data_IF_406214261632
#
_entry.id   IF_406214261632
#
_cell.length_a   1.000
_cell.length_b   1.000
_cell.length_c   1.000
_cell.angle_alpha   90.00
_cell.angle_beta   90.00
_cell.angle_gamma   90.00
#
_symmetry.space_group_name_H-M   'P 1'
#
loop_
_entity.id
_entity.type
_entity.pdbx_description
1 polymer ?
#
# COMPACT_ATOMS: atom_id res chain seq x y z
N UNK A 1 22.00 15.27 -2.21
CA UNK A 1 23.46 15.46 -0.69
C UNK A 1 24.23 17.10 -0.65
N UNK A 2 23.39 17.66 -0.34
CA UNK A 2 24.25 18.98 0.45
C UNK A 2 23.54 19.65 0.74
N UNK A 3 24.16 20.28 1.70
CA UNK A 3 23.01 21.04 2.89
C UNK A 3 23.33 20.44 4.22
N UNK A 4 23.98 20.88 5.14
CA UNK A 4 24.09 20.41 6.72
C UNK A 4 24.99 21.44 7.18
N UNK A 5 25.35 22.49 6.69
CA UNK A 5 25.87 23.90 7.77
C UNK A 5 25.75 24.68 7.91
N UNK A 6 24.47 25.02 8.30
CA UNK A 6 23.81 26.60 9.31
C UNK A 6 22.74 25.86 10.47
N UNK A 7 23.48 26.30 11.26
CA UNK A 7 22.31 26.34 12.56
C UNK A 7 21.26 27.38 12.58
N UNK A 8 20.45 27.07 11.46
CA UNK A 8 19.01 27.94 11.72
C UNK A 8 18.02 27.00 10.53
N UNK A 9 16.77 26.47 11.41
CA UNK A 9 15.88 25.92 10.46
C UNK A 9 15.67 26.69 9.08
N UNK A 10 15.88 25.56 8.42
CA UNK A 10 15.43 25.41 7.10
C UNK A 10 13.92 26.55 7.09
N UNK A 11 14.09 27.39 6.41
CA UNK A 11 12.69 27.61 5.83
C UNK A 11 12.66 27.61 4.44
N UNK A 12 11.66 26.34 4.52
CA UNK A 12 11.10 26.05 3.38
C UNK A 12 10.28 26.98 2.82
N UNK A 13 10.50 27.39 1.38
CA UNK A 13 9.51 28.48 0.55
C UNK A 13 8.40 27.59 0.72
N UNK A 14 6.99 28.19 1.65
CA UNK A 14 5.63 28.01 1.40
C UNK A 14 5.50 28.00 -0.45
N UNK A 15 5.12 26.93 -0.79
CA UNK A 15 4.99 26.32 -1.95
C UNK A 15 3.60 25.98 -1.88
N UNK A 16 2.43 27.24 -2.73
CA UNK A 16 1.13 27.23 -2.41
C UNK A 16 0.79 26.20 -3.99
N UNK A 17 0.47 24.77 -3.54
CA UNK A 17 0.29 23.62 -5.01
C UNK A 17 -1.06 24.57 -5.13
N UNK A 18 -1.34 25.21 -6.39
CA UNK A 18 -1.93 25.04 -6.80
C UNK A 18 -2.46 23.98 -7.78
N UNK A 19 -3.82 22.66 -7.10
CA UNK A 19 -3.91 21.49 -7.78
C UNK A 19 -5.22 22.14 -8.58
N UNK A 20 -4.99 22.42 -9.98
CA UNK A 20 -5.58 22.49 -11.23
C UNK A 20 -6.09 21.16 -11.21
N UNK A 21 -7.09 20.86 -10.84
CA UNK A 21 -8.01 19.75 -11.67
C UNK A 21 -8.10 19.20 -12.95
N UNK A 22 -7.31 18.03 -13.05
CA UNK A 22 -7.61 17.33 -14.32
C UNK A 22 -8.73 17.55 -14.99
N UNK A 23 -8.74 18.14 -16.23
CA UNK A 23 -10.04 17.59 -17.05
C UNK A 23 -10.38 16.36 -17.01
N UNK A 24 -11.37 16.33 -17.19
CA UNK A 24 -11.84 14.47 -17.06
C UNK A 24 -11.44 13.80 -18.47
N UNK A 25 -10.32 12.92 -18.76
CA UNK A 25 -10.29 11.72 -19.75
C UNK A 25 -10.30 10.81 -18.93
N UNK A 26 -10.90 9.61 -19.19
CA UNK A 26 -11.04 8.20 -18.77
C UNK A 26 -10.02 8.09 -18.03
N UNK A 27 -9.29 7.71 -16.66
CA UNK A 27 -9.02 7.44 -15.79
C UNK A 27 -8.38 6.10 -16.63
N UNK A 28 -6.84 5.60 -16.84
CA UNK A 28 -6.61 4.23 -17.17
C UNK A 28 -6.34 3.56 -15.93
N UNK A 29 -7.37 3.11 -15.58
CA UNK A 29 -7.73 1.94 -14.74
C UNK A 29 -6.69 1.25 -14.44
N UNK A 30 -6.09 1.11 -13.57
CA UNK A 30 -4.77 0.09 -12.83
C UNK A 30 -5.52 -0.94 -13.16
N UNK A 31 -5.67 -1.91 -13.93
CA UNK A 31 -6.50 -3.03 -13.63
C UNK A 31 -5.95 -4.51 -12.82
N UNK A 32 -4.44 -4.77 -12.74
CA UNK A 32 -3.86 -5.53 -12.16
C UNK A 32 -4.11 -5.33 -10.48
N UNK A 33 -4.97 -3.87 -9.68
CA UNK A 33 -4.84 -3.94 -8.02
C UNK A 33 -6.27 -4.61 -7.77
N UNK A 34 -5.96 -5.05 -7.05
CA UNK A 34 -7.10 -5.42 -5.79
C UNK A 34 -7.98 -4.24 -5.60
N UNK A 35 -7.39 -2.97 -4.96
CA UNK A 35 -8.59 -1.72 -4.98
C UNK A 35 -8.96 -1.02 -5.75
N UNK A 36 -8.01 -1.01 -7.16
CA UNK A 36 -8.91 -0.54 -8.40
C UNK A 36 -8.90 -1.40 -10.14
N UNK A 37 -8.76 -2.25 -9.56
CA UNK A 37 -9.33 -2.87 -10.89
C UNK A 37 -10.95 -3.54 -11.65
N UNK A 38 -10.85 -4.04 -12.17
CA UNK A 38 -12.00 -4.67 -12.71
C UNK A 38 -11.64 -6.31 -11.98
N UNK A 39 -11.21 -6.56 -11.44
CA UNK A 39 -11.16 -8.13 -10.89
C UNK A 39 -10.57 -9.26 -12.35
N UNK A 40 -10.18 -8.76 -13.19
CA UNK A 40 -9.57 -9.79 -14.24
C UNK A 40 -7.99 -10.00 -13.87
N UNK A 41 -7.72 -10.53 -13.26
CA UNK A 41 -6.17 -11.12 -12.99
C UNK A 41 -5.38 -11.96 -13.78
N UNK A 42 -6.59 -13.25 -14.88
CA UNK A 42 -6.25 -13.73 -15.62
C UNK A 42 -5.95 -13.65 -16.96
N UNK A 43 -6.06 -12.44 -17.80
CA UNK A 43 -5.54 -11.90 -18.96
C UNK A 43 -4.54 -11.24 -18.55
N UNK A 44 -4.01 -10.57 -17.40
CA UNK A 44 -2.93 -10.09 -16.68
C UNK A 44 -1.69 -10.91 -16.54
N UNK A 45 -1.63 -12.10 -15.67
CA UNK A 45 -0.67 -12.81 -15.19
C UNK A 45 -0.51 -14.12 -16.07
N UNK A 46 0.36 -13.85 -16.75
CA UNK A 46 0.62 -14.90 -18.40
C UNK A 46 1.64 -16.15 -17.74
N UNK A 47 2.99 -15.80 -17.14
CA UNK A 47 4.18 -16.20 -17.54
C UNK A 47 4.85 -16.50 -16.24
N UNK A 48 3.96 -16.77 -14.94
CA UNK A 48 4.83 -16.82 -13.84
C UNK A 48 4.53 -18.12 -13.38
N UNK A 49 5.67 -18.74 -12.66
CA UNK A 49 5.19 -19.80 -11.70
C UNK A 49 4.45 -19.71 -10.74
N UNK A 50 3.31 -20.72 -10.69
CA UNK A 50 2.17 -20.29 -9.08
C UNK A 50 1.50 -19.35 -9.38
N UNK A 51 1.47 -18.71 -11.26
CA UNK A 51 0.20 -17.83 -11.18
C UNK A 51 -1.49 -17.85 -10.90
N UNK A 52 -1.50 -18.99 -11.10
CA UNK A 52 -3.06 -19.58 -10.91
C UNK A 52 -2.92 -19.26 -9.01
N UNK A 53 -2.09 -19.33 -8.19
CA UNK A 53 -2.54 -19.32 -6.85
C UNK A 53 -2.71 -17.51 -6.18
N UNK A 54 -1.77 -16.96 -7.43
CA UNK A 54 -1.35 -15.73 -7.25
C UNK A 54 -3.08 -15.12 -7.94
N UNK A 55 -3.41 -15.34 -8.79
CA UNK A 55 -4.92 -14.78 -9.49
C UNK A 55 -5.76 -15.20 -8.69
N UNK A 56 -6.02 -16.51 -7.60
CA UNK A 56 -6.79 -16.70 -6.73
C UNK A 56 -6.72 -15.87 -5.50
N UNK A 57 -5.45 -15.51 -5.36
CA UNK A 57 -5.17 -14.62 -3.58
C UNK A 57 -5.72 -13.69 -4.09
N UNK A 58 -5.36 -12.37 -5.22
CA UNK A 58 -5.60 -11.30 -5.73
C UNK A 58 -7.51 -11.22 -5.92
N UNK A 59 -7.85 -12.04 -6.69
CA UNK A 59 -9.52 -12.18 -6.99
C UNK A 59 -10.10 -12.27 -5.16
N UNK A 60 -9.55 -13.05 -4.57
CA UNK A 60 -10.16 -12.90 -3.20
C UNK A 60 -9.92 -11.74 -2.70
N UNK A 61 -8.31 -10.93 -2.63
CA UNK A 61 -8.63 -9.66 -2.15
C UNK A 61 -9.72 -8.58 -2.82
N UNK A 62 -9.32 -8.18 -4.33
CA UNK A 62 -10.62 -7.87 -4.86
C UNK A 62 -11.81 -7.52 -4.39
N UNK A 63 -12.35 -8.78 -3.79
CA UNK A 63 -13.70 -9.44 -3.87
C UNK A 63 -14.18 -8.67 -2.30
N UNK A 64 -13.05 -8.66 -1.62
CA UNK A 64 -13.47 -7.94 0.00
C UNK A 64 -13.43 -6.78 0.00
N UNK A 65 -12.73 -5.90 -1.34
CA UNK A 65 -12.61 -4.70 -1.50
C UNK A 65 -13.83 -4.19 -2.30
N UNK A 66 -15.16 -4.89 -2.76
CA UNK A 66 -16.08 -4.36 -3.53
C UNK A 66 -17.04 -3.48 -2.80
N UNK A 67 -17.40 -4.00 -1.69
CA UNK A 67 -18.08 -3.48 -0.81
C UNK A 67 -18.26 -1.62 -0.48
N UNK A 68 -16.82 -1.76 -0.48
CA UNK A 68 -15.92 -0.75 -0.19
C UNK A 68 -16.07 0.17 -1.44
N UNK A 69 -15.78 -0.26 -2.49
CA UNK A 69 -16.08 0.33 -3.34
C UNK A 69 -16.94 0.77 -3.79
N UNK A 70 -18.02 0.15 -3.91
CA UNK A 70 -19.54 0.80 -3.88
C UNK A 70 -20.12 1.78 -2.73
N UNK A 71 -19.59 1.31 -1.77
CA UNK A 71 -19.77 2.42 -0.57
C UNK A 71 -19.15 3.90 -0.96
N UNK A 72 -17.80 3.88 -1.41
CA UNK A 72 -16.98 5.18 -1.81
C UNK A 72 -17.86 5.69 -2.91
N UNK A 73 -18.24 5.46 -3.96
CA UNK A 73 -19.15 5.86 -5.36
C UNK A 73 -20.35 6.40 -4.59
N UNK A 74 -21.29 5.58 -3.50
CA UNK A 74 -22.61 6.39 -3.57
C UNK A 74 -22.22 7.76 -2.52
N UNK A 75 -21.08 7.77 -2.04
CA UNK A 75 -20.98 8.62 -0.69
C UNK A 75 -19.85 10.23 -1.74
N UNK A 76 -19.85 10.12 -2.70
CA UNK A 76 -18.78 10.57 -3.86
C UNK A 76 -20.40 11.57 -4.23
N UNK A 77 -21.37 11.10 -4.39
CA UNK A 77 -22.38 11.25 -5.02
C UNK A 77 -23.69 11.93 -4.34
N UNK A 78 -23.17 12.27 -3.21
CA UNK A 78 -24.24 12.54 -2.00
C UNK A 78 -24.00 14.12 -1.42
N UNK A 79 -22.55 14.64 -1.41
CA UNK A 79 -21.82 16.06 -0.76
C UNK A 79 -21.03 16.10 -0.35
N UNK A 80 -19.74 17.25 -0.59
CA UNK A 80 -18.96 17.19 0.08
C UNK A 80 -18.31 16.13 0.70
N UNK A 81 -17.03 15.25 0.18
CA UNK A 81 -16.70 14.37 1.02
C UNK A 81 -15.42 14.99 1.88
N UNK A 82 -15.51 14.90 3.05
CA UNK A 82 -15.28 14.70 4.50
C UNK A 82 -13.30 14.83 3.71
N UNK A 83 -12.79 15.88 4.57
CA UNK A 83 -11.22 15.79 4.46
C UNK A 83 -10.88 15.03 5.22
N UNK A 84 -9.88 13.62 4.95
CA UNK A 84 -9.26 12.91 5.54
C UNK A 84 -8.20 13.74 6.67
N UNK A 85 -8.52 13.74 7.18
CA UNK A 85 -7.53 14.36 8.94
C UNK A 85 -6.41 13.50 8.87
N UNK A 86 -5.06 13.86 8.90
CA UNK A 86 -3.93 13.14 8.71
C UNK A 86 -4.38 13.72 10.49
N UNK A 87 -4.56 12.28 11.05
CA UNK A 87 -4.03 12.01 12.25
C UNK A 87 -2.91 12.11 12.67
N UNK A 88 -2.10 13.06 13.90
CA UNK A 88 -0.46 13.27 14.24
C UNK A 88 -0.06 12.23 14.98
N UNK A 89 0.32 11.14 14.15
CA UNK A 89 1.04 9.92 15.07
C UNK A 89 2.14 10.38 15.95
N UNK A 90 1.86 9.70 17.60
CA UNK A 90 3.12 9.94 18.00
C UNK A 90 4.18 9.57 17.70
N UNK A 91 5.36 10.77 17.94
CA UNK A 91 6.34 11.33 17.55
C UNK A 91 6.97 9.74 18.34
N UNK A 92 7.41 8.70 17.50
CA UNK A 92 8.23 7.25 17.78
C UNK A 92 9.57 7.46 17.81
N UNK A 93 10.45 7.34 18.80
CA UNK A 93 11.92 8.33 18.65
C UNK A 93 12.17 6.66 18.60
N UNK A 94 12.68 6.58 17.33
CA UNK A 94 12.95 5.24 16.98
C UNK A 94 14.36 5.92 15.93
N UNK A 95 15.31 5.66 16.53
CA UNK A 95 16.78 5.69 15.84
C UNK A 95 16.95 5.33 15.23
N UNK A 96 16.17 5.55 13.82
CA UNK A 96 16.37 5.01 12.67
C UNK A 96 17.81 4.56 11.97
N UNK A 97 18.72 4.32 11.96
CA UNK A 97 20.23 3.87 11.01
C UNK A 97 19.87 3.40 10.16
N UNK A 98 20.04 4.53 9.47
CA UNK A 98 19.08 4.87 7.19
C UNK A 98 19.53 3.22 7.16
N UNK A 99 18.18 2.84 7.15
CA UNK A 99 18.12 1.64 5.73
C UNK A 99 18.82 0.19 6.34
N UNK A 100 18.80 0.06 7.32
CA UNK A 100 19.09 -1.75 7.34
C UNK A 100 17.72 -2.69 7.85
N UNK A 101 16.68 -2.80 7.76
CA UNK A 101 16.14 -4.11 7.34
C UNK A 101 17.66 -4.83 7.48
N UNK A 102 17.95 -5.77 7.92
CA UNK A 102 19.07 -6.32 7.60
C UNK A 102 19.30 -7.02 6.19
N UNK A 103 20.30 -6.51 5.49
CA UNK A 103 20.27 -6.60 4.40
C UNK A 103 20.88 -8.29 4.05
N UNK A 104 19.48 -8.59 3.78
CA UNK A 104 19.07 -10.08 3.67
C UNK A 104 19.64 -10.32 2.67
N UNK A 105 20.56 -10.39 2.53
CA UNK A 105 21.28 -11.31 1.44
C UNK A 105 20.45 -11.53 0.04
N UNK A 106 20.37 -11.35 -0.79
CA UNK A 106 19.14 -11.79 -1.39
C UNK A 106 19.64 -13.90 -2.18
N UNK A 107 19.28 -14.67 -1.36
CA UNK A 107 19.52 -15.63 -1.62
C UNK A 107 18.73 -15.93 -2.23
N UNK A 108 18.90 -15.61 -3.85
CA UNK A 108 17.87 -16.26 -4.78
C UNK A 108 18.03 -17.67 -5.03
N UNK A 109 16.89 -18.01 -3.97
CA UNK A 109 16.49 -19.49 -4.27
C UNK A 109 15.47 -19.59 -4.98
N UNK A 110 15.99 -19.94 -6.26
CA UNK A 110 15.18 -20.09 -7.30
C UNK A 110 13.88 -21.25 -7.48
N UNK A 111 13.80 -21.59 -5.92
CA UNK A 111 12.58 -22.86 -5.56
C UNK A 111 11.79 -22.01 -4.89
N UNK A 112 11.55 -21.14 -4.35
CA UNK A 112 10.94 -20.14 -3.17
C UNK A 112 10.47 -19.12 -4.12
N UNK A 113 8.94 -18.83 -4.65
CA UNK A 113 8.46 -17.66 -5.02
C UNK A 113 8.01 -16.66 -3.91
N UNK A 114 8.80 -15.97 -3.95
CA UNK A 114 8.93 -14.79 -2.47
C UNK A 114 8.18 -13.65 -2.82
N UNK A 115 7.66 -13.33 -4.32
CA UNK A 115 6.33 -12.91 -4.31
C UNK A 115 5.52 -13.31 -4.11
N UNK A 116 4.94 -14.65 -4.27
CA UNK A 116 3.78 -15.52 -3.95
C UNK A 116 3.54 -15.46 -1.96
N UNK A 117 4.69 -15.47 -1.59
CA UNK A 117 4.83 -15.30 0.03
C UNK A 117 4.41 -14.36 0.19
N UNK A 118 4.79 -13.09 -0.21
CA UNK A 118 4.25 -11.45 -0.55
C UNK A 118 2.97 -11.42 -0.26
N UNK A 119 2.79 -11.95 -1.36
CA UNK A 119 1.13 -11.76 -1.34
C UNK A 119 0.53 -12.05 -0.70
N UNK A 120 0.79 -13.28 -0.25
CA UNK A 120 0.03 -14.42 1.07
C UNK A 120 0.17 -13.55 2.28
N UNK A 121 0.95 -13.39 3.21
CA UNK A 121 1.18 -12.88 3.91
C UNK A 121 0.85 -10.96 3.69
N UNK A 122 0.77 -10.46 2.93
CA UNK A 122 0.16 -9.04 2.75
C UNK A 122 -1.32 -9.36 2.75
N UNK A 123 -1.94 -10.53 1.75
CA UNK A 123 -3.51 -11.11 1.93
C UNK A 123 -4.01 -11.26 3.35
N UNK A 124 -3.13 -11.83 3.88
CA UNK A 124 -3.69 -12.54 5.64
C UNK A 124 -3.82 -11.41 6.48
N UNK A 125 -2.72 -9.94 6.55
CA UNK A 125 -3.07 -8.81 7.18
C UNK A 125 -4.17 -8.46 6.70
N UNK A 126 -3.92 -8.15 5.18
CA UNK A 126 -5.32 -7.21 4.40
C UNK A 126 -6.60 -7.88 5.25
N UNK A 127 -7.25 -9.49 4.58
CA UNK A 127 -7.82 -10.21 5.06
C UNK A 127 -8.57 -10.11 5.98
N UNK A 128 -7.72 -10.27 7.21
CA UNK A 128 -8.19 -10.03 8.89
C UNK A 128 -8.63 -8.56 9.48
N UNK A 129 -7.56 -7.40 8.65
CA UNK A 129 -8.23 -6.24 8.68
C UNK A 129 -9.22 -5.82 8.43
N UNK A 130 -9.86 -6.19 6.85
CA UNK A 130 -10.87 -5.94 6.25
C UNK A 130 -12.50 -6.53 6.68
N UNK A 131 -11.97 -8.29 7.48
CA UNK A 131 -12.94 -9.10 7.83
C UNK A 131 -13.45 -8.60 9.19
N UNK A 132 -12.42 -8.54 9.82
CA UNK A 132 -12.28 -8.28 11.24
C UNK A 132 -12.50 -6.77 11.57
N UNK A 133 -13.38 -5.91 11.84
CA UNK A 133 -13.27 -4.65 11.55
C UNK A 133 -12.50 -3.76 12.97
N UNK A 134 -12.27 -5.07 13.86
CA UNK A 134 -11.68 -4.67 15.26
C UNK A 134 -10.24 -5.11 15.31
N UNK A 135 -9.85 -5.91 14.05
CA UNK A 135 -8.51 -5.50 14.47
C UNK A 135 -7.63 -4.73 13.35
N UNK A 136 -6.76 -4.18 14.37
CA UNK A 136 -6.34 -3.34 12.98
C UNK A 136 -5.07 -3.66 12.36
N UNK A 137 -4.91 -3.16 11.49
CA UNK A 137 -3.48 -3.65 10.61
C UNK A 137 -1.85 -3.96 11.17
N UNK A 138 -1.74 -3.01 12.25
CA UNK A 138 -0.48 -2.79 13.05
C UNK A 138 -0.89 -4.18 14.16
N UNK A 139 -1.88 -4.73 14.66
CA UNK A 139 -2.13 -5.39 15.73
C UNK A 139 -1.24 -6.58 15.85
N UNK A 140 -1.12 -6.75 17.65
CA UNK A 140 -0.01 -7.59 17.52
C UNK A 140 0.04 -9.23 16.85
N UNK A 141 -1.95 -9.97 16.66
CA UNK A 141 -2.28 -10.65 15.86
C UNK A 141 -1.63 -10.90 14.57
N UNK A 142 -1.03 -9.58 14.02
CA UNK A 142 -0.65 -9.80 12.86
C UNK A 142 1.49 -9.66 12.79
N UNK A 143 1.79 -9.37 13.97
CA UNK A 143 3.13 -9.67 14.19
C UNK A 143 4.05 -10.70 12.93
N UNK A 144 3.45 -11.87 13.35
CA UNK A 144 3.96 -12.89 12.36
C UNK A 144 4.00 -12.87 11.20
N UNK A 145 2.86 -12.47 10.74
CA UNK A 145 2.63 -12.58 8.99
C UNK A 145 3.32 -11.09 8.94
N UNK A 146 3.34 -10.20 9.09
CA UNK A 146 4.02 -8.64 9.23
C UNK A 146 5.84 -8.77 9.03
N UNK A 147 6.31 -9.96 10.09
CA UNK A 147 7.75 -10.44 10.23
C UNK A 147 7.88 -11.31 8.72
N UNK A 148 7.31 -11.80 8.55
CA UNK A 148 7.36 -13.03 6.80
C UNK A 148 7.54 -11.55 5.79
N UNK A 149 6.48 -11.13 6.01
CA UNK A 149 5.78 -9.91 4.84
C UNK A 149 7.31 -9.30 4.65
N UNK A 150 7.70 -8.74 5.39
CA UNK A 150 9.10 -7.93 5.19
C UNK A 150 10.19 -8.44 5.07
N UNK A 151 10.56 -10.15 5.11
CA UNK A 151 11.34 -11.03 4.59
C UNK A 151 11.45 -11.38 3.36
N UNK A 152 9.95 -11.84 2.74
CA UNK A 152 9.64 -11.93 1.72
C UNK A 152 10.13 -11.38 0.38
N UNK A 153 9.19 -9.64 1.23
CA UNK A 153 9.30 -8.83 0.14
C UNK A 153 10.72 -8.13 -0.23
N UNK A 154 11.34 -7.99 0.84
CA UNK A 154 12.77 -7.50 0.81
C UNK A 154 13.98 -9.22 -0.06
N UNK A 155 13.53 -9.57 -0.32
CA UNK A 155 13.94 -10.54 -0.90
C UNK A 155 13.51 -10.80 -2.69
N UNK A 156 12.53 -10.00 -2.77
CA UNK A 156 11.80 -9.77 -4.06
C UNK A 156 11.59 -8.52 -4.65
N UNK A 157 12.22 -7.41 -3.43
CA UNK A 157 11.85 -6.15 -3.75
C UNK A 157 11.82 -5.40 -5.50
N UNK A 158 12.88 -6.16 -5.72
CA UNK A 158 13.51 -5.57 -7.27
C UNK A 158 13.51 -7.13 -8.06
N UNK A 159 12.12 -7.63 -8.21
CA UNK A 159 11.49 -8.66 -8.91
C UNK A 159 10.89 -7.84 -10.09
N UNK A 160 11.08 -8.56 -11.42
CA UNK A 160 10.49 -7.66 -12.27
C UNK A 160 8.42 -7.82 -12.74
N UNK A 161 8.27 -8.65 -12.10
CA UNK A 161 6.78 -8.22 -11.35
C UNK A 161 6.52 -7.47 -11.37
N UNK A 162 6.93 -6.49 -9.96
CA UNK A 162 6.36 -5.42 -9.43
C UNK A 162 6.82 -4.38 -10.68
N UNK A 163 7.30 -4.50 -11.62
CA UNK A 163 7.47 -3.65 -12.26
C UNK A 163 6.39 -3.72 -13.50
N UNK A 164 5.67 -5.09 -14.16
CA UNK A 164 4.66 -4.96 -14.65
C UNK A 164 3.88 -4.94 -14.30
N UNK A 165 3.35 -5.45 -12.83
CA UNK A 165 2.22 -4.97 -11.93
C UNK A 165 2.40 -3.84 -11.11
N UNK A 166 2.61 -3.31 -10.77
CA UNK A 166 2.36 -1.61 -9.91
C UNK A 166 1.42 -1.13 -9.49
N UNK A 167 0.32 -1.70 -9.99
CA UNK A 167 -1.26 -1.91 -8.86
C UNK A 167 -0.98 -3.09 -7.66
N UNK A 168 -0.79 -4.12 -8.11
CA UNK A 168 -0.39 -5.13 -6.97
C UNK A 168 0.48 -4.39 -5.99
N UNK A 169 2.08 -4.30 -6.40
CA UNK A 169 2.78 -3.58 -5.73
C UNK A 169 2.36 -2.53 -4.75
N UNK A 170 1.35 -1.47 -5.02
CA UNK A 170 0.91 -0.17 -4.32
C UNK A 170 0.17 -1.04 -3.29
N UNK A 171 -0.65 -1.86 -3.63
CA UNK A 171 -1.58 -2.40 -2.97
C UNK A 171 -0.78 -3.07 -1.46
N UNK A 172 0.17 -3.94 -2.00
CA UNK A 172 1.12 -4.45 -1.12
C UNK A 172 1.95 -3.59 0.30
N UNK A 173 2.51 -2.40 -0.60
CA UNK A 173 3.19 -1.37 0.32
C UNK A 173 2.18 -0.28 1.28
N UNK A 174 0.99 -0.33 0.96
CA UNK A 174 -0.13 0.04 1.24
C UNK A 174 -0.39 -0.87 2.64
N UNK A 175 -0.76 -1.82 2.28
CA UNK A 175 -0.59 -3.03 3.52
C UNK A 175 0.74 -3.08 4.44
N UNK A 176 1.64 -3.04 4.23
CA UNK A 176 3.09 -3.15 4.63
C UNK A 176 2.96 -1.98 5.19
N UNK A 177 3.04 -0.71 4.98
CA UNK A 177 2.96 0.79 5.56
C UNK A 177 1.75 0.94 6.77
N UNK A 178 0.69 0.02 6.86
CA UNK A 178 -0.09 0.29 7.50
C UNK A 178 0.01 -0.98 8.22
N UNK A 179 1.06 -1.95 8.60
CA UNK A 179 1.08 -3.49 9.54
C UNK A 179 2.18 -2.46 10.47
N UNK A 180 3.22 -1.71 9.60
CA UNK A 180 4.38 -0.97 10.08
C UNK A 180 4.07 0.00 10.84
N UNK A 181 2.90 0.30 11.34
CA UNK A 181 2.22 1.71 12.23
C UNK A 181 2.83 1.57 13.40
N UNK A 182 3.35 1.96 14.29
CA UNK A 182 4.51 2.33 15.59
C UNK A 182 5.73 1.01 15.77
N UNK A 183 6.08 0.67 14.09
CA UNK A 183 7.43 -0.63 14.53
C UNK A 183 8.50 0.79 13.95
N UNK A 184 9.81 -0.43 14.27
CA UNK A 184 11.11 0.11 13.21
C UNK A 184 10.77 -0.08 12.14
N UNK A 185 10.39 -0.62 11.34
CA UNK A 185 10.47 -1.37 9.89
C UNK A 185 9.61 -0.23 9.02
N UNK A 186 8.75 0.83 10.22
CA UNK A 186 7.77 1.94 9.12
C UNK A 186 8.40 2.93 8.27
N UNK A 187 10.07 3.48 8.68
CA UNK A 187 10.64 3.97 7.63
C UNK A 187 11.14 2.93 6.26
N UNK A 188 11.30 1.83 6.42
CA UNK A 188 11.44 1.12 5.32
C UNK A 188 9.94 0.96 4.19
N UNK A 189 8.87 0.59 4.99
CA UNK A 189 7.84 1.10 4.01
C UNK A 189 7.17 1.84 3.31
N UNK A 190 7.47 2.64 4.23
CA UNK A 190 7.97 4.53 3.44
C UNK A 190 8.44 4.97 2.35
N UNK A 191 9.74 4.54 2.77
CA UNK A 191 10.62 4.84 1.70
C UNK A 191 10.57 4.15 0.04
N UNK A 192 10.05 2.51 0.25
CA UNK A 192 9.39 1.98 -1.03
C UNK A 192 8.09 2.73 -1.26
N UNK A 193 7.04 2.86 -0.67
CA UNK A 193 5.65 3.84 -1.28
C UNK A 193 6.07 4.91 -1.68
N UNK A 194 6.76 5.66 -1.27
CA UNK A 194 7.41 7.24 -1.92
C UNK A 194 8.00 6.79 -3.35
N UNK A 195 8.85 6.14 -3.14
CA UNK A 195 9.39 5.15 -4.15
C UNK A 195 8.65 5.13 -5.56
N UNK A 196 7.74 3.93 -5.05
CA UNK A 196 6.34 3.92 -6.34
C UNK A 196 5.64 4.82 -6.22
N UNK A 197 5.29 5.92 -5.44
CA UNK A 197 4.29 6.95 -5.87
C UNK A 197 4.57 8.26 -6.57
N UNK A 198 6.09 7.46 -7.30
CA UNK A 198 7.02 8.50 -8.64
C UNK A 198 6.67 7.96 -10.03
N UNK A 199 4.96 7.44 -10.35
CA UNK A 199 4.54 6.87 -11.06
C UNK A 199 5.18 7.74 -12.15
N UNK A 200 5.54 7.51 -13.48
CA UNK A 200 5.97 8.07 -14.42
C UNK A 200 4.69 8.75 -15.35
N UNK A 201 3.85 8.20 -15.12
CA UNK A 201 2.51 8.48 -16.17
C UNK A 201 1.58 9.29 -15.17
N UNK A 202 0.92 10.14 -15.71
CA UNK A 202 -0.22 10.75 -15.23
C UNK A 202 -1.44 9.95 -14.88
N UNK A 203 -1.90 9.16 -15.84
CA UNK A 203 -2.81 8.17 -15.60
C UNK A 203 -2.65 7.41 -15.02
N UNK A 204 -1.62 6.53 -14.84
CA UNK A 204 -1.89 5.45 -13.39
C UNK A 204 -1.34 6.41 -12.06
N UNK A 205 -1.03 7.59 -12.10
CA UNK A 205 -0.76 8.59 -11.02
C UNK A 205 -2.21 8.77 -10.08
N UNK A 206 -3.53 9.21 -11.39
CA UNK A 206 -4.76 9.53 -10.61
C UNK A 206 -5.29 7.93 -10.01
N UNK A 207 -5.11 7.01 -10.99
CA UNK A 207 -6.21 5.83 -10.20
C UNK A 207 -4.93 5.08 -8.93
N UNK A 208 -3.40 5.39 -9.10
CA UNK A 208 -2.61 5.34 -8.05
C UNK A 208 -3.61 5.70 -6.38
N UNK A 209 -3.66 7.45 -6.88
CA UNK A 209 -4.14 8.32 -5.80
C UNK A 209 -5.66 7.21 -5.64
N UNK A 210 -6.30 7.17 -6.65
CA UNK A 210 -7.84 6.53 -5.84
C UNK A 210 -7.92 5.42 -5.57
N UNK A 211 -6.41 4.45 -5.85
CA UNK A 211 -6.75 3.45 -4.67
C UNK A 211 -6.07 3.49 -3.39
N UNK A 212 -4.86 4.51 -2.99
CA UNK A 212 -4.53 5.12 -1.99
C UNK A 212 -5.72 5.79 -1.16
N UNK A 213 -6.45 6.04 -1.73
CA UNK A 213 -7.64 6.81 -0.62
C UNK A 213 -8.92 5.96 -0.66
N UNK A 214 -8.72 5.13 -1.65
CA UNK A 214 -9.67 3.60 -1.24
C UNK A 214 -9.37 3.11 0.39
N UNK A 215 -8.12 2.78 -0.06
CA UNK A 215 -7.38 2.04 1.14
C UNK A 215 -7.38 2.74 2.52
N UNK A 216 -6.85 3.69 2.57
CA UNK A 216 -7.02 5.28 3.67
C UNK A 216 -8.66 5.05 4.12
N UNK A 217 -9.61 5.27 3.10
CA UNK A 217 -10.95 5.60 3.84
C UNK A 217 -11.47 3.92 4.48
N UNK A 218 -11.29 2.60 4.01
CA UNK A 218 -10.66 1.39 4.20
C UNK A 218 -10.99 1.51 5.63
N UNK A 219 -9.38 1.81 6.21
CA UNK A 219 -8.87 2.12 7.21
C UNK A 219 -9.35 3.32 8.21
N UNK A 220 -10.13 4.02 7.84
CA UNK A 220 -10.94 4.92 8.44
C UNK A 220 -12.04 4.30 9.22
N UNK A 221 -13.15 3.19 8.41
CA UNK A 221 -13.89 2.60 8.92
C UNK A 221 -14.18 1.45 9.49
N UNK A 222 -12.88 0.99 9.63
CA UNK A 222 -12.28 0.23 10.88
C UNK A 222 -11.88 1.00 11.91
N UNK A 223 -11.62 1.86 11.93
CA UNK A 223 -11.26 2.68 13.14
C UNK A 223 -12.51 3.44 13.59
N UNK A 224 -13.44 3.41 12.39
CA UNK A 224 -14.78 3.89 13.60
C UNK A 224 -15.58 2.70 14.29
N UNK A 225 -15.51 2.16 13.26
CA UNK A 225 -16.19 0.46 13.76
C UNK A 225 -15.92 0.09 15.14
N UNK A 226 -14.07 -0.15 15.02
CA UNK A 226 -13.90 -0.12 16.62
C UNK A 226 -14.24 0.60 17.54
N UNK A 227 -14.44 1.69 17.53
CA UNK A 227 -15.13 2.64 18.49
C UNK A 227 -16.51 2.46 18.54
N UNK A 228 -17.11 1.56 18.22
CA UNK A 228 -19.12 1.81 18.17
C UNK A 228 -19.19 0.56 18.75
N UNK A 229 -18.38 -0.74 19.45
CA UNK A 229 -18.27 -1.68 19.62
C UNK A 229 -17.72 -1.63 21.67
#
# INVERSE_FOLDING_TARGET
>A
MVAVLTGKPARFPQVDYYLTRPVSTQAAIIHDSPLSGDGSFEDIITYRRNSDLIILLLKRMWTLTIDHRLQTLFEDTATSRPQISFSVEPQSSYSTHLLTLPLLSSCHDPSHNHVLETLQHAGAIYHRGVEFLDIDFSSPVNNRAFQDLCTAFGKCSDDEFWVDYPGIQLWVLLVGTAAASGKKEAAFWMFYLSRTGSFSNAANWLTGNAAIRLFLDIQRRMREAGVSS
#
